data_IF_676546092892
#
_entry.id   IF_676546092892
#
_cell.length_a   1.000
_cell.length_b   1.000
_cell.length_c   1.000
_cell.angle_alpha   90.00
_cell.angle_beta   90.00
_cell.angle_gamma   90.00
#
_symmetry.space_group_name_H-M   'P 1'
#
loop_
_entity.id
_entity.type
_entity.pdbx_description
1 polymer ?
#
# COMPACT_ATOMS: atom_id res chain seq x y z
N UNK A 1 1.82 -9.66 -11.03
CA UNK A 1 1.03 -8.66 -9.81
C UNK A 1 2.01 -7.17 -10.53
N UNK A 2 1.69 -6.23 -10.94
CA UNK A 2 2.22 -4.92 -11.05
C UNK A 2 2.86 -4.26 -9.88
N UNK A 3 2.25 -4.39 -8.75
CA UNK A 3 2.81 -3.52 -7.61
C UNK A 3 3.57 -4.50 -7.00
N UNK A 4 3.94 -5.38 -6.99
CA UNK A 4 4.97 -6.85 -6.59
C UNK A 4 6.19 -6.13 -6.04
N UNK A 5 6.71 -5.29 -6.35
CA UNK A 5 8.21 -4.55 -6.30
C UNK A 5 7.68 -3.44 -5.38
N UNK A 6 6.13 -2.77 -4.97
CA UNK A 6 5.81 -2.18 -3.93
C UNK A 6 5.90 -3.13 -2.67
N UNK A 7 5.64 -3.96 -2.69
CA UNK A 7 5.46 -5.24 -1.73
C UNK A 7 6.71 -4.99 -1.14
N UNK A 8 7.30 -5.69 -1.98
CA UNK A 8 8.85 -6.31 -1.56
C UNK A 8 9.52 -5.06 -1.06
N UNK A 9 9.70 -4.04 -1.14
CA UNK A 9 9.95 -2.75 -0.85
C UNK A 9 9.71 -2.52 1.05
N UNK A 10 8.17 -2.21 1.01
CA UNK A 10 7.51 -2.71 2.22
C UNK A 10 7.68 -3.42 3.25
N UNK A 11 8.45 -4.04 3.27
CA UNK A 11 8.35 -5.75 3.74
C UNK A 11 10.00 -5.51 3.92
N UNK A 12 10.83 -4.86 3.16
CA UNK A 12 12.08 -4.72 3.68
C UNK A 12 12.81 -3.58 4.33
N UNK A 13 12.32 -2.52 3.81
CA UNK A 13 12.47 -1.18 4.19
C UNK A 13 11.25 -0.19 4.57
N UNK A 14 10.44 -0.79 4.53
CA UNK A 14 8.98 0.01 5.29
C UNK A 14 8.49 1.10 4.49
N UNK A 15 9.49 1.10 3.15
CA UNK A 15 8.86 2.43 2.53
C UNK A 15 8.25 1.76 1.03
N UNK A 16 7.67 2.46 0.51
CA UNK A 16 7.25 2.17 -0.94
C UNK A 16 7.61 2.29 -1.85
N UNK A 17 8.03 1.71 -3.03
CA UNK A 17 8.84 1.51 -4.37
C UNK A 17 7.98 2.69 -5.52
N UNK A 18 8.72 2.53 -6.69
CA UNK A 18 8.25 3.57 -8.13
C UNK A 18 6.71 2.96 -8.04
N UNK A 19 5.85 4.20 -8.47
CA UNK A 19 4.90 3.45 -9.26
C UNK A 19 4.86 2.63 -10.51
N UNK A 20 3.98 1.85 -10.55
CA UNK A 20 4.27 0.53 -11.79
C UNK A 20 3.53 1.27 -12.96
N UNK A 21 2.93 2.13 -12.92
CA UNK A 21 1.58 2.89 -13.94
C UNK A 21 2.91 4.06 -14.75
N UNK A 22 3.34 5.21 -13.77
CA UNK A 22 4.08 5.94 -14.35
C UNK A 22 5.33 6.33 -13.85
N UNK A 23 5.84 5.33 -13.01
CA UNK A 23 7.38 5.38 -12.56
C UNK A 23 7.47 6.28 -11.61
N UNK A 24 6.54 7.52 -11.01
CA UNK A 24 6.70 8.02 -10.20
C UNK A 24 7.68 7.35 -8.74
N UNK A 25 7.97 7.89 -8.04
CA UNK A 25 8.22 8.04 -6.44
C UNK A 25 7.48 8.31 -5.60
N UNK A 26 6.61 8.81 -5.98
CA UNK A 26 5.58 9.48 -5.21
C UNK A 26 4.27 8.19 -4.78
N UNK A 27 4.68 7.08 -4.14
CA UNK A 27 3.68 6.04 -3.57
C UNK A 27 3.40 6.55 -2.45
N UNK A 28 2.38 5.53 -1.69
CA UNK A 28 2.17 5.65 -0.13
C UNK A 28 1.40 4.18 -0.15
N UNK A 29 1.45 4.10 1.14
CA UNK A 29 0.90 2.38 1.45
C UNK A 29 -0.03 2.85 2.91
N UNK A 30 -1.08 2.14 3.22
CA UNK A 30 -1.49 1.90 4.84
C UNK A 30 -1.51 0.38 4.86
N UNK A 31 -1.67 -0.24 5.68
CA UNK A 31 -2.65 -1.68 6.24
C UNK A 31 -3.79 -0.66 7.39
N UNK A 32 -4.60 -1.38 7.12
CA UNK A 32 -5.68 -1.35 7.73
C UNK A 32 -6.21 -2.11 8.77
N UNK A 33 -6.80 -2.40 9.87
CA UNK A 33 -7.24 -3.61 10.92
C UNK A 33 -6.88 -3.47 12.06
N UNK A 34 -7.02 -4.31 13.08
CA UNK A 34 -6.99 -4.30 14.55
C UNK A 34 -5.27 -5.21 14.68
N UNK A 35 -4.27 -4.65 15.20
CA UNK A 35 -2.75 -6.01 15.93
C UNK A 35 -3.60 -7.33 16.03
N UNK A 36 -3.01 -8.32 15.65
CA UNK A 36 -3.50 -9.99 15.73
C UNK A 36 -4.67 -10.18 14.45
N UNK A 37 -5.38 -9.21 13.89
CA UNK A 37 -6.39 -9.54 13.28
C UNK A 37 -5.82 -9.57 11.60
N UNK A 38 -7.14 -9.99 11.32
CA UNK A 38 -6.69 -10.01 9.49
C UNK A 38 -7.64 -8.63 9.35
N UNK A 39 -6.98 -7.51 8.31
CA UNK A 39 -6.68 -6.71 7.77
C UNK A 39 -6.97 -6.63 6.37
N UNK A 40 -6.81 -5.13 5.86
CA UNK A 40 -6.35 -4.95 4.38
C UNK A 40 -5.50 -4.38 4.29
N UNK A 41 -4.45 -4.60 3.09
CA UNK A 41 -3.64 -3.04 2.77
C UNK A 41 -3.97 -2.30 1.38
N UNK A 42 -3.26 -1.02 1.33
CA UNK A 42 -3.77 -0.10 0.50
C UNK A 42 -2.41 0.44 -0.17
N UNK A 43 -2.02 0.22 -1.57
CA UNK A 43 -1.05 1.13 -2.30
C UNK A 43 -1.17 1.66 -3.32
N UNK A 44 -0.74 3.10 -3.11
CA UNK A 44 -1.39 4.13 -4.32
C UNK A 44 0.07 5.08 -4.97
N UNK A 45 -0.55 5.57 -5.99
CA UNK A 45 0.27 6.82 -6.14
C UNK A 45 -0.01 8.03 -6.32
N UNK A 46 0.48 8.51 -5.58
CA UNK A 46 0.08 10.43 -5.60
C UNK A 46 -0.07 11.43 -6.71
N UNK A 47 0.53 10.55 -7.69
CA UNK A 47 0.40 11.60 -9.19
C UNK A 47 -0.25 11.22 -9.69
N UNK A 48 -0.08 9.52 -10.37
CA UNK A 48 -1.06 9.08 -11.49
C UNK A 48 -2.28 8.10 -10.28
N UNK A 49 -2.84 8.49 -9.30
CA UNK A 49 -3.83 7.55 -8.78
C UNK A 49 -3.69 6.34 -8.81
N UNK A 50 -3.48 5.50 -9.46
CA UNK A 50 -3.36 4.05 -9.85
C UNK A 50 -2.80 3.56 -8.00
N UNK A 51 -3.49 2.68 -7.92
CA UNK A 51 -3.83 2.00 -6.41
C UNK A 51 -3.71 0.25 -6.51
N UNK A 52 -3.48 -0.25 -5.65
CA UNK A 52 -3.76 -1.86 -5.18
C UNK A 52 -4.02 -2.44 -3.81
N UNK A 53 -5.37 -2.83 -4.36
CA UNK A 53 -6.35 -3.84 -2.72
C UNK A 53 -5.55 -5.10 -2.78
N UNK A 54 -4.43 -4.96 -1.19
CA UNK A 54 -4.31 -6.03 -0.97
C UNK A 54 -4.77 -6.53 0.28
N UNK A 55 -6.08 -7.44 -0.28
CA UNK A 55 -7.21 -8.34 0.58
C UNK A 55 -6.24 -9.02 1.97
N UNK A 56 -7.10 -9.16 2.68
CA UNK A 56 -6.43 -10.06 3.41
C UNK A 56 -4.85 -9.99 4.48
N UNK A 57 -4.78 -9.61 5.28
CA UNK A 57 -3.41 -9.31 5.70
C UNK A 57 -3.59 -9.15 7.16
N UNK A 58 -2.48 -10.13 7.71
CA UNK A 58 -1.73 -10.11 9.00
C UNK A 58 -1.36 -8.71 9.75
N UNK A 59 -2.53 -8.00 10.38
CA UNK A 59 -1.86 -6.65 10.79
C UNK A 59 -0.97 -6.92 12.25
N UNK A 60 0.52 -6.75 11.90
CA UNK A 60 1.38 -6.59 13.48
C UNK A 60 1.04 -5.14 13.95
N UNK A 61 1.54 -4.98 15.07
CA UNK A 61 2.07 -3.52 15.44
C UNK A 61 3.09 -2.65 14.51
N UNK A 62 3.95 -3.05 13.75
CA UNK A 62 4.68 -2.47 13.31
C UNK A 62 4.09 -2.14 11.49
N UNK A 63 2.75 -2.54 11.42
CA UNK A 63 2.15 -2.38 10.15
C UNK A 63 0.87 -1.73 10.30
N UNK A 64 0.34 -1.35 11.48
CA UNK A 64 -1.07 -0.95 11.84
C UNK A 64 -1.21 0.63 11.75
N UNK A 65 -0.85 1.00 10.42
CA UNK A 65 -0.69 2.49 9.92
C UNK A 65 -2.13 3.31 9.77
N UNK A 66 -3.50 2.68 9.13
CA UNK A 66 -4.63 3.41 9.68
C UNK A 66 -4.75 4.58 9.48
N UNK A 67 -3.41 5.10 8.09
CA UNK A 67 -3.31 6.38 7.14
C UNK A 67 -4.65 6.12 6.35
N UNK A 68 -5.54 7.92 6.64
CA UNK A 68 -6.40 8.04 5.47
C UNK A 68 -6.19 7.71 4.14
N UNK A 69 -7.24 7.12 3.39
CA UNK A 69 -6.77 6.37 1.99
C UNK A 69 -7.59 7.79 1.29
N UNK A 70 -6.59 8.12 0.17
CA UNK A 70 -7.57 9.04 -0.68
C UNK A 70 -8.29 8.82 -1.32
N UNK A 71 -9.13 9.74 -1.38
CA UNK A 71 -10.87 9.27 -1.74
C UNK A 71 -11.19 8.85 -3.84
N UNK A 72 -9.63 9.53 -4.32
CA UNK A 72 -10.26 9.37 -5.86
C UNK A 72 -8.93 8.50 -6.42
N UNK A 73 -8.25 7.24 -5.52
CA UNK A 73 -7.36 6.71 -6.17
C UNK A 73 -8.50 5.43 -7.33
N UNK A 74 -7.25 5.06 -8.18
CA UNK A 74 -7.77 3.99 -8.89
C UNK A 74 -7.45 2.50 -9.12
N UNK A 75 -8.24 1.79 -9.12
CA UNK A 75 -7.43 0.66 -8.75
C UNK A 75 -7.53 -0.12 -10.12
N UNK A 76 -6.23 -0.77 -10.14
CA UNK A 76 -5.96 -1.68 -11.60
C UNK A 76 -5.32 -2.32 -11.33
#
# INVERSE_FOLDING_TARGET
MKWIKNLESIAITKTSGKCPHCGSNNTDYTFVGNVGGVGYGEIWCNDCKSAYHLSRVLITEEYNLNKEIPKNIIYR
#
